data_IF_517886985144
#
_entry.id   IF_517886985144
#
_cell.length_a   1.000
_cell.length_b   1.000
_cell.length_c   1.000
_cell.angle_alpha   90.00
_cell.angle_beta   90.00
_cell.angle_gamma   90.00
#
_symmetry.space_group_name_H-M   'P 1'
#
loop_
_entity.id
_entity.type
_entity.pdbx_description
1 polymer ?
#
# COMPACT_ATOMS: atom_id res chain seq x y z
N UNK A 1 25.54 -7.29 -18.76
CA UNK A 1 24.01 -8.07 -19.22
C UNK A 1 24.58 -9.68 -19.87
N UNK A 2 24.63 -10.45 -18.90
CA UNK A 2 25.11 -11.93 -19.63
C UNK A 2 24.29 -12.89 -20.38
N UNK A 3 24.32 -12.65 -21.72
CA UNK A 3 22.96 -13.42 -22.30
C UNK A 3 23.29 -14.83 -22.45
N UNK A 4 24.01 -15.33 -21.80
CA UNK A 4 23.88 -17.07 -21.43
C UNK A 4 23.17 -16.73 -20.19
N UNK A 5 23.33 -16.56 -19.44
CA UNK A 5 22.82 -16.61 -17.70
C UNK A 5 21.22 -16.49 -17.88
N UNK A 6 21.14 -15.34 -19.19
CA UNK A 6 19.41 -15.25 -19.28
C UNK A 6 18.91 -16.37 -19.94
N UNK A 7 19.68 -16.92 -20.83
CA UNK A 7 19.23 -17.96 -21.24
C UNK A 7 18.68 -19.66 -20.59
N UNK A 8 19.53 -19.56 -19.67
CA UNK A 8 19.75 -20.56 -18.77
C UNK A 8 18.47 -20.34 -17.64
N UNK A 9 18.64 -19.12 -17.70
CA UNK A 9 17.16 -18.53 -16.54
C UNK A 9 15.30 -18.66 -17.26
N UNK A 10 15.81 -17.92 -18.25
CA UNK A 10 14.49 -18.46 -19.04
C UNK A 10 14.24 -20.24 -19.78
N UNK A 11 14.90 -21.03 -19.63
CA UNK A 11 14.74 -22.33 -19.91
C UNK A 11 14.41 -23.28 -18.19
N UNK A 12 15.36 -22.19 -17.18
CA UNK A 12 14.74 -23.24 -15.97
C UNK A 12 13.67 -22.37 -15.78
N UNK A 13 12.80 -21.62 -15.66
CA UNK A 13 11.87 -21.24 -15.53
C UNK A 13 10.44 -21.86 -16.50
N UNK A 14 10.88 -21.54 -17.50
CA UNK A 14 10.18 -22.44 -18.46
C UNK A 14 9.93 -23.87 -17.82
N UNK A 15 10.82 -24.49 -17.53
CA UNK A 15 10.74 -26.11 -17.43
C UNK A 15 10.17 -26.00 -15.88
N UNK A 16 10.26 -25.11 -15.23
CA UNK A 16 9.76 -25.48 -13.78
C UNK A 16 8.35 -25.32 -13.84
N UNK A 17 7.53 -24.27 -14.89
CA UNK A 17 6.36 -24.31 -15.13
C UNK A 17 5.83 -25.51 -16.59
N UNK A 18 6.02 -26.26 -16.73
CA UNK A 18 5.56 -27.30 -18.11
C UNK A 18 5.62 -26.31 -19.12
N UNK A 19 6.11 -25.01 -19.39
CA UNK A 19 6.09 -24.84 -20.71
C UNK A 19 6.32 -25.03 -21.58
N UNK A 20 6.22 -24.67 -22.88
CA UNK A 20 6.52 -25.34 -24.32
C UNK A 20 7.34 -23.72 -24.49
N UNK A 21 8.31 -23.56 -25.89
CA UNK A 21 8.30 -22.84 -26.27
C UNK A 21 7.50 -21.83 -27.31
N UNK A 22 6.40 -22.74 -27.63
CA UNK A 22 5.13 -21.85 -28.27
C UNK A 22 4.12 -21.61 -27.20
N UNK A 23 4.26 -22.04 -26.13
CA UNK A 23 3.43 -21.27 -25.27
C UNK A 23 3.82 -19.30 -24.77
N UNK A 24 5.29 -19.47 -24.66
CA UNK A 24 5.25 -18.18 -24.30
C UNK A 24 5.58 -17.73 -25.31
N UNK A 25 5.83 -18.05 -26.62
CA UNK A 25 5.92 -17.34 -27.86
C UNK A 25 4.82 -16.68 -28.19
N UNK A 26 3.27 -17.66 -28.13
CA UNK A 26 1.98 -17.11 -28.05
C UNK A 26 1.32 -15.85 -26.81
N UNK A 27 2.35 -16.25 -26.07
CA UNK A 27 1.80 -15.32 -25.09
C UNK A 27 2.15 -13.69 -25.13
N UNK A 28 3.47 -13.82 -25.65
CA UNK A 28 4.01 -12.74 -25.99
C UNK A 28 4.24 -11.80 -27.22
N UNK A 29 3.33 -12.34 -28.27
CA UNK A 29 3.02 -12.60 -29.77
C UNK A 29 3.88 -12.34 -30.34
N UNK A 30 5.39 -13.31 -30.13
CA UNK A 30 6.37 -13.59 -31.20
C UNK A 30 6.42 -15.04 -31.72
N UNK A 31 7.31 -14.74 -32.77
CA UNK A 31 7.52 -16.31 -33.14
C UNK A 31 8.44 -17.54 -32.52
N UNK A 32 7.74 -18.48 -32.47
CA UNK A 32 8.65 -19.40 -31.53
C UNK A 32 10.42 -19.27 -31.45
N UNK A 33 10.84 -19.41 -32.96
CA UNK A 33 11.84 -18.96 -33.49
C UNK A 33 12.66 -17.82 -32.47
N UNK A 34 12.22 -16.53 -32.45
CA UNK A 34 12.19 -15.50 -31.24
C UNK A 34 12.80 -16.13 -30.18
N UNK A 35 11.74 -16.65 -29.52
CA UNK A 35 11.80 -17.31 -27.78
C UNK A 35 13.05 -18.76 -27.85
N UNK A 36 13.35 -19.13 -29.27
CA UNK A 36 14.21 -20.18 -28.96
C UNK A 36 15.96 -19.39 -28.94
N UNK A 37 15.80 -18.53 -29.73
CA UNK A 37 17.17 -17.27 -29.96
C UNK A 37 17.66 -17.15 -28.31
N UNK A 38 16.54 -16.11 -27.85
CA UNK A 38 16.58 -15.90 -26.49
C UNK A 38 16.95 -16.91 -25.53
N UNK A 39 16.59 -18.18 -25.62
CA UNK A 39 16.83 -19.32 -24.56
C UNK A 39 18.08 -20.00 -24.93
N UNK A 40 18.70 -19.85 -25.82
CA UNK A 40 19.78 -19.73 -26.57
C UNK A 40 21.05 -19.04 -25.99
N UNK A 41 21.42 -17.81 -25.61
CA UNK A 41 21.88 -17.02 -26.13
C UNK A 41 22.52 -16.20 -27.36
N UNK A 42 21.64 -16.79 -28.42
CA UNK A 42 22.00 -16.33 -29.70
C UNK A 42 21.89 -14.31 -29.68
N UNK A 43 21.13 -13.74 -28.89
CA UNK A 43 20.65 -12.51 -29.48
C UNK A 43 21.62 -11.78 -28.51
N UNK A 44 22.87 -10.72 -29.34
CA UNK A 44 23.89 -10.23 -28.53
C UNK A 44 23.31 -8.82 -28.20
N UNK A 45 22.44 -8.49 -28.30
CA UNK A 45 21.42 -7.07 -27.37
C UNK A 45 20.01 -7.69 -27.30
N UNK A 46 19.35 -7.86 -26.49
CA UNK A 46 18.32 -8.51 -25.72
C UNK A 46 17.48 -7.38 -25.64
N UNK A 47 15.95 -7.43 -26.10
CA UNK A 47 15.37 -6.05 -25.88
C UNK A 47 14.96 -5.95 -24.50
N UNK A 48 15.10 -5.30 -23.38
CA UNK A 48 14.30 -5.15 -22.41
C UNK A 48 12.89 -5.27 -22.50
N UNK A 49 11.85 -4.67 -23.05
CA UNK A 49 10.71 -4.68 -23.48
C UNK A 49 10.10 -6.31 -23.57
N UNK A 50 10.97 -6.91 -24.28
CA UNK A 50 10.86 -8.26 -24.74
C UNK A 50 11.41 -9.48 -23.57
N UNK A 51 12.05 -9.06 -23.12
CA UNK A 51 12.43 -9.52 -21.62
C UNK A 51 11.71 -9.37 -20.66
N UNK A 52 10.96 -8.17 -20.64
CA UNK A 52 9.91 -7.92 -19.54
C UNK A 52 8.76 -8.78 -19.90
N UNK A 53 8.24 -8.69 -20.83
CA UNK A 53 7.24 -9.36 -21.44
C UNK A 53 7.15 -11.08 -21.22
N UNK A 54 8.87 -11.54 -21.48
CA UNK A 54 8.67 -13.36 -21.13
C UNK A 54 8.80 -13.31 -19.63
N UNK A 55 9.22 -12.14 -18.78
CA UNK A 55 9.33 -12.30 -17.09
C UNK A 55 7.64 -12.50 -17.37
N UNK A 56 7.05 -11.71 -17.80
CA UNK A 56 5.74 -11.97 -17.29
C UNK A 56 4.66 -13.12 -17.73
N UNK A 57 4.98 -13.30 -18.75
CA UNK A 57 4.64 -14.69 -18.86
C UNK A 57 5.19 -15.88 -18.32
N UNK A 58 6.10 -15.87 -17.89
CA UNK A 58 7.13 -17.37 -17.29
C UNK A 58 6.47 -16.66 -15.40
N UNK A 59 5.89 -15.71 -15.16
CA UNK A 59 5.90 -14.99 -13.82
C UNK A 59 6.52 -15.28 -13.01
N UNK A 60 8.15 -14.51 -13.40
CA UNK A 60 9.31 -14.29 -12.65
C UNK A 60 10.32 -12.98 -12.55
N UNK A 61 10.67 -12.80 -11.52
CA UNK A 61 11.28 -11.55 -11.52
C UNK A 61 12.26 -10.94 -12.84
N UNK A 62 11.68 -9.62 -13.21
CA UNK A 62 11.88 -9.36 -14.87
C UNK A 62 13.83 -9.24 -13.99
N UNK A 63 14.19 -8.30 -13.33
CA UNK A 63 15.46 -8.31 -12.79
C UNK A 63 16.49 -9.77 -12.35
N UNK A 64 15.47 -11.17 -11.74
CA UNK A 64 16.15 -12.13 -12.23
C UNK A 64 16.56 -12.64 -13.32
N UNK A 65 15.27 -12.46 -14.33
CA UNK A 65 15.60 -12.98 -15.89
C UNK A 65 16.82 -12.42 -16.13
N UNK A 66 16.66 -11.12 -15.78
CA UNK A 66 18.07 -10.45 -16.66
C UNK A 66 19.01 -10.67 -16.14
N UNK A 67 19.78 -11.40 -15.00
CA UNK A 67 20.51 -12.07 -14.47
C UNK A 67 21.17 -11.09 -12.85
N UNK A 68 20.66 -10.03 -12.48
CA UNK A 68 20.78 -9.82 -11.36
C UNK A 68 20.13 -11.09 -10.62
N UNK A 69 21.37 -10.46 -8.61
CA UNK A 69 21.73 -11.36 -7.55
C UNK A 69 20.39 -11.29 -6.63
N UNK A 70 19.19 -11.64 -7.31
CA UNK A 70 17.42 -11.31 -6.66
C UNK A 70 16.61 -12.70 -6.74
N UNK A 71 15.42 -12.45 -5.55
CA UNK A 71 14.45 -13.66 -6.31
C UNK A 71 14.11 -14.21 -7.87
N UNK A 72 13.79 -15.43 -8.12
CA UNK A 72 13.09 -15.88 -8.99
C UNK A 72 11.65 -15.43 -9.68
N UNK A 73 11.26 -15.75 -8.08
CA UNK A 73 9.12 -15.98 -8.07
C UNK A 73 9.00 -13.81 -8.01
N UNK A 74 8.27 -13.54 -9.17
CA UNK A 74 7.68 -11.99 -9.20
C UNK A 74 7.16 -12.07 -8.22
N UNK A 75 6.23 -13.10 -7.41
CA UNK A 75 5.83 -12.49 -6.52
C UNK A 75 5.84 -13.67 -5.15
N UNK A 76 6.39 -13.52 -4.46
CA UNK A 76 6.49 -13.58 -3.27
C UNK A 76 7.56 -13.02 -2.17
N UNK A 77 7.59 -11.82 -2.76
CA UNK A 77 7.85 -10.41 -2.32
C UNK A 77 6.91 -9.30 -2.39
N UNK A 78 6.20 -9.04 -1.66
CA UNK A 78 6.17 -7.48 -1.04
C UNK A 78 5.44 -7.08 -0.24
N UNK A 79 5.16 -8.05 1.03
CA UNK A 79 4.24 -7.86 1.93
C UNK A 79 4.50 -8.27 3.15
N UNK A 80 5.03 -9.59 3.11
CA UNK A 80 5.01 -10.58 4.39
C UNK A 80 6.81 -11.53 4.34
N UNK A 81 6.87 -11.67 3.40
CA UNK A 81 8.70 -11.91 2.81
C UNK A 81 9.50 -12.07 3.79
N UNK A 82 9.28 -11.04 4.70
CA UNK A 82 10.09 -10.47 5.41
C UNK A 82 9.68 -11.60 6.93
N UNK A 83 8.39 -11.96 7.19
CA UNK A 83 8.29 -12.74 8.34
C UNK A 83 7.53 -14.36 7.85
N UNK A 84 8.44 -14.72 6.71
CA UNK A 84 8.44 -15.81 6.03
C UNK A 84 9.81 -16.47 6.37
N UNK A 85 9.83 -18.06 6.47
CA UNK A 85 11.19 -18.24 7.30
C UNK A 85 11.06 -19.80 6.47
N UNK A 86 11.80 -20.85 6.26
CA UNK A 86 11.67 -21.82 5.91
C UNK A 86 10.41 -22.79 7.65
N UNK A 87 10.10 -22.25 8.75
CA UNK A 87 9.38 -22.61 9.70
C UNK A 87 8.18 -21.67 9.80
N UNK A 88 7.75 -21.27 8.93
CA UNK A 88 6.27 -20.31 8.66
C UNK A 88 5.81 -20.97 8.09
N UNK A 89 4.39 -21.48 8.36
CA UNK A 89 3.23 -21.97 8.09
C UNK A 89 1.93 -20.48 7.29
N UNK A 90 1.31 -20.91 6.64
CA UNK A 90 0.30 -20.14 6.02
C UNK A 90 -0.80 -20.75 6.70
N UNK A 91 -1.63 -19.93 7.67
CA UNK A 91 -2.55 -20.87 8.05
C UNK A 91 -4.11 -20.34 7.31
N UNK A 92 -5.01 -21.03 6.46
CA UNK A 92 -5.91 -20.58 5.92
C UNK A 92 -7.24 -20.52 6.69
N UNK A 93 -7.58 -19.44 6.47
CA UNK A 93 -8.64 -19.41 7.53
C UNK A 93 -9.83 -19.75 6.32
N UNK A 94 -10.34 -20.96 6.91
CA UNK A 94 -12.04 -21.75 6.29
C UNK A 94 -12.59 -21.74 7.46
N UNK A 95 -14.04 -22.30 7.32
CA UNK A 95 -14.74 -23.07 8.43
C UNK A 95 -14.34 -24.04 8.79
N UNK A 96 -13.32 -24.93 7.91
CA UNK A 96 -13.02 -25.97 8.58
C UNK A 96 -11.91 -26.06 9.49
N UNK A 97 -11.08 -25.00 9.18
CA UNK A 97 -9.66 -25.07 10.14
C UNK A 97 -10.30 -24.43 10.89
N UNK A 98 -11.20 -23.65 11.00
CA UNK A 98 -11.62 -22.90 12.34
C UNK A 98 -12.46 -23.48 13.05
N UNK A 99 -13.11 -24.51 12.58
CA UNK A 99 -13.95 -25.75 13.58
C UNK A 99 -13.01 -26.68 14.13
N UNK A 100 -11.77 -27.38 13.74
CA UNK A 100 -10.37 -28.13 13.69
C UNK A 100 -9.32 -27.40 14.44
N UNK A 101 -9.32 -26.50 14.88
CA UNK A 101 -8.07 -25.51 15.39
C UNK A 101 -8.24 -24.45 16.29
N UNK A 102 -9.46 -24.99 17.80
CA UNK A 102 -9.95 -24.46 18.36
C UNK A 102 -8.95 -23.46 18.85
N UNK A 103 -7.89 -23.33 18.84
CA UNK A 103 -6.80 -22.60 19.70
C UNK A 103 -6.30 -21.36 18.95
N UNK A 104 -6.11 -21.61 17.75
CA UNK A 104 -6.21 -21.02 16.26
C UNK A 104 -7.09 -19.62 16.34
N UNK A 105 -8.25 -20.11 16.13
CA UNK A 105 -9.85 -19.68 16.20
C UNK A 105 -9.67 -18.52 17.99
N UNK A 106 -9.44 -19.22 19.02
CA UNK A 106 -9.20 -18.34 19.92
C UNK A 106 -8.41 -17.17 20.09
N UNK A 107 -7.32 -17.53 19.86
CA UNK A 107 -5.90 -16.13 19.68
C UNK A 107 -5.96 -15.23 18.74
N UNK A 108 -6.97 -15.56 17.66
CA UNK A 108 -7.20 -14.45 16.20
C UNK A 108 -8.48 -14.07 17.16
N UNK A 109 -9.24 -14.33 17.95
CA UNK A 109 -10.54 -13.59 19.02
C UNK A 109 -10.19 -12.43 19.65
N UNK A 110 -9.14 -13.13 20.31
CA UNK A 110 -8.21 -12.27 21.37
C UNK A 110 -7.71 -11.22 20.87
N UNK A 111 -7.02 -11.48 19.59
CA UNK A 111 -6.34 -9.99 19.25
C UNK A 111 -6.72 -9.14 18.28
N UNK A 112 -7.96 -9.75 17.98
CA UNK A 112 -8.92 -8.84 17.62
C UNK A 112 -9.91 -7.87 18.72
N UNK A 113 -10.09 -8.23 19.76
CA UNK A 113 -10.70 -8.07 20.83
C UNK A 113 -9.73 -6.82 21.26
N UNK A 114 -8.65 -7.22 21.42
CA UNK A 114 -7.68 -6.18 21.97
C UNK A 114 -7.32 -5.35 21.37
N UNK A 115 -7.49 -5.17 19.46
CA UNK A 115 -7.75 -4.48 19.15
C UNK A 115 -8.66 -3.17 18.87
N UNK A 116 -10.11 -3.60 19.56
CA UNK A 116 -10.79 -2.91 19.90
C UNK A 116 -10.92 -2.45 21.07
N UNK A 117 -9.97 -2.60 22.02
CA UNK A 117 -10.13 -1.79 23.44
C UNK A 117 -9.33 -0.56 23.26
N UNK A 118 -10.12 0.81 22.71
CA UNK A 118 -9.48 1.44 22.50
C UNK A 118 -10.38 2.52 21.73
N UNK A 119 -10.90 2.35 21.03
CA UNK A 119 -12.08 2.90 19.81
C UNK A 119 -13.36 3.64 20.57
N UNK A 120 -13.24 4.18 20.86
CA UNK A 120 -15.15 5.13 21.14
C UNK A 120 -15.86 4.98 20.81
N UNK A 121 -16.81 4.11 20.65
CA UNK A 121 -17.68 3.70 20.17
C UNK A 121 -18.71 4.58 19.39
N UNK A 122 -18.22 5.90 18.65
CA UNK A 122 -18.75 6.63 18.40
C UNK A 122 -18.56 7.73 17.17
N UNK A 123 -17.34 6.84 16.18
CA UNK A 123 -17.00 6.91 14.91
C UNK A 123 -17.79 5.75 13.70
N UNK A 124 -19.63 6.43 13.64
CA UNK A 124 -19.81 6.17 11.94
C UNK A 124 -18.73 6.67 10.75
N UNK A 125 -17.46 5.79 10.63
CA UNK A 125 -17.47 6.06 9.01
C UNK A 125 -18.15 5.44 7.80
N UNK A 126 -18.87 6.27 7.26
CA UNK A 126 -19.86 5.81 6.20
C UNK A 126 -19.47 5.05 4.98
N UNK A 127 -20.65 4.03 4.67
CA UNK A 127 -20.98 3.83 3.59
C UNK A 127 -20.06 2.02 3.59
N UNK A 128 -20.92 0.67 4.20
CA UNK A 128 -20.99 -0.45 3.51
C UNK A 128 -20.27 -1.51 4.15
N UNK A 129 -19.27 -1.03 4.88
CA UNK A 129 -18.46 -1.90 6.03
C UNK A 129 -18.77 -2.09 7.65
N UNK A 130 -19.62 -2.73 7.96
CA UNK A 130 -20.07 -3.21 9.30
C UNK A 130 -18.25 -3.01 10.20
N UNK A 131 -18.50 -2.00 11.27
CA UNK A 131 -17.55 -2.02 12.20
C UNK A 131 -16.90 -3.20 12.63
N UNK A 132 -15.73 -2.79 12.85
CA UNK A 132 -14.51 -4.08 13.75
C UNK A 132 -15.07 -4.43 14.55
N UNK A 133 -16.06 -3.98 15.66
CA UNK A 133 -16.80 -4.19 16.83
C UNK A 133 -18.08 -5.24 16.20
N UNK A 134 -19.12 -5.08 15.17
CA UNK A 134 -19.49 -5.81 14.99
C UNK A 134 -19.04 -7.35 14.19
N UNK A 135 -17.81 -7.65 13.84
CA UNK A 135 -17.08 -8.40 13.81
C UNK A 135 -16.92 -9.37 14.70
N UNK A 136 -16.34 -8.52 15.84
CA UNK A 136 -15.79 -9.51 16.91
C UNK A 136 -17.39 -9.97 17.46
N UNK A 137 -18.78 -9.23 17.55
CA UNK A 137 -19.81 -9.80 17.52
C UNK A 137 -19.93 -10.79 17.10
N UNK A 138 -20.13 -10.99 15.88
CA UNK A 138 -20.44 -11.75 14.74
C UNK A 138 -19.72 -13.13 14.86
N UNK A 139 -18.05 -13.46 15.51
CA UNK A 139 -17.28 -14.60 15.68
C UNK A 139 -17.88 -15.09 17.06
N UNK A 140 -18.27 -14.29 18.36
CA UNK A 140 -18.56 -14.45 19.18
C UNK A 140 -20.11 -15.13 19.48
N UNK A 141 -20.80 -15.02 18.47
CA UNK A 141 -22.32 -15.55 18.28
C UNK A 141 -22.22 -17.14 17.81
N UNK A 142 -23.11 -17.80 19.05
CA UNK A 142 -23.47 -19.04 18.89
C UNK A 142 -24.17 -19.82 17.34
N UNK A 143 -24.54 -18.35 16.98
CA UNK A 143 -25.71 -18.79 15.72
C UNK A 143 -24.86 -18.72 14.33
N UNK A 144 -23.60 -18.32 14.22
CA UNK A 144 -23.36 -18.41 12.83
C UNK A 144 -22.34 -19.38 12.81
N UNK A 145 -22.20 -19.89 11.55
CA UNK A 145 -21.49 -21.13 11.35
C UNK A 145 -19.96 -20.81 11.00
N UNK A 146 -19.45 -21.76 11.06
CA UNK A 146 -17.80 -21.70 11.12
C UNK A 146 -17.60 -20.91 9.79
N UNK A 147 -18.15 -21.28 8.69
CA UNK A 147 -18.30 -20.68 7.59
C UNK A 147 -18.38 -19.28 7.18
N UNK A 148 -19.62 -18.89 8.10
CA UNK A 148 -19.69 -17.30 7.95
C UNK A 148 -18.58 -16.54 8.78
N UNK A 149 -18.58 -17.38 9.87
CA UNK A 149 -17.45 -16.43 10.86
C UNK A 149 -15.86 -16.53 10.05
N UNK A 150 -15.33 -17.30 9.24
CA UNK A 150 -14.36 -17.50 8.32
C UNK A 150 -14.90 -16.22 7.31
N UNK A 151 -16.07 -16.04 6.72
CA UNK A 151 -15.92 -15.46 5.41
C UNK A 151 -15.86 -13.90 6.30
N UNK A 152 -16.46 -14.08 8.07
CA UNK A 152 -15.92 -12.29 7.97
C UNK A 152 -14.38 -12.07 8.33
N UNK A 153 -13.89 -13.16 8.88
CA UNK A 153 -12.34 -13.22 9.12
C UNK A 153 -12.03 -12.35 8.42
N UNK A 154 -11.89 -12.93 6.87
CA UNK A 154 -11.59 -13.60 5.61
C UNK A 154 -11.84 -11.52 4.75
N UNK A 155 -12.69 -11.14 5.42
CA UNK A 155 -12.94 -9.71 5.13
C UNK A 155 -11.87 -8.72 5.35
N UNK A 156 -11.13 -9.26 6.84
CA UNK A 156 -10.51 -8.32 8.04
C UNK A 156 -8.52 -8.40 7.86
N UNK A 157 -8.60 -10.22 7.55
CA UNK A 157 -7.60 -10.98 7.46
C UNK A 157 -7.06 -10.91 6.22
N UNK A 158 -5.90 -10.90 5.62
CA UNK A 158 -5.01 -10.92 4.82
C UNK A 158 -4.32 -11.93 4.93
N UNK A 159 -3.46 -12.56 5.32
CA UNK A 159 -2.65 -13.71 6.09
C UNK A 159 -2.58 -13.58 7.57
N UNK A 160 -2.46 -15.10 7.94
CA UNK A 160 -2.83 -15.69 9.07
C UNK A 160 -0.66 -16.15 8.74
N UNK A 161 0.02 -15.98 9.60
CA UNK A 161 1.52 -16.80 9.46
C UNK A 161 1.80 -17.66 10.78
N UNK A 162 1.78 -18.82 11.34
CA UNK A 162 2.14 -19.73 12.17
C UNK A 162 3.94 -20.05 11.77
N UNK A 163 4.60 -19.69 13.15
CA UNK A 163 5.76 -20.26 13.26
C UNK A 163 6.00 -21.49 13.94
N UNK A 164 6.24 -22.51 13.41
CA UNK A 164 6.42 -23.43 14.07
C UNK A 164 7.57 -23.61 15.13
N UNK A 165 8.95 -22.71 14.93
CA UNK A 165 10.06 -23.21 15.90
C UNK A 165 9.18 -22.16 17.00
N UNK A 166 8.83 -21.41 16.92
CA UNK A 166 8.53 -20.01 18.47
C UNK A 166 7.41 -20.13 18.67
N UNK A 167 6.25 -20.84 18.44
CA UNK A 167 5.14 -20.91 18.49
C UNK A 167 4.51 -19.79 18.46
N UNK A 168 4.75 -18.89 17.93
CA UNK A 168 4.23 -17.13 17.58
C UNK A 168 3.23 -17.51 16.41
N UNK A 169 2.21 -16.86 16.53
CA UNK A 169 1.37 -16.69 15.52
C UNK A 169 0.98 -14.89 15.24
N UNK A 170 1.15 -14.60 13.84
CA UNK A 170 1.39 -13.60 13.49
C UNK A 170 0.34 -13.36 12.40
N UNK A 171 -0.98 -12.25 12.96
CA UNK A 171 -1.78 -12.10 12.16
C UNK A 171 -1.91 -10.46 11.71
N UNK A 172 -1.88 -10.48 10.12
CA UNK A 172 -1.81 -9.90 9.54
C UNK A 172 -3.17 -8.87 8.71
N UNK A 173 -3.79 -7.43 8.64
CA UNK A 173 -4.85 -7.32 8.62
C UNK A 173 -5.09 -6.52 7.08
N UNK A 174 -6.09 -6.60 6.30
CA UNK A 174 -6.83 -5.71 5.39
C UNK A 174 -7.06 -4.44 5.87
N UNK A 175 -5.42 -3.87 5.80
CA UNK A 175 -6.03 -1.89 6.32
C UNK A 175 -6.52 -1.15 4.61
N UNK A 176 -7.62 -0.89 5.09
CA UNK A 176 -8.59 -0.55 4.05
C UNK A 176 -8.02 -0.23 2.53
N UNK A 177 -8.33 -0.83 1.57
CA UNK A 177 -8.33 -0.68 -0.05
C UNK A 177 -9.12 0.73 -0.37
N UNK A 178 -9.75 1.85 0.76
CA UNK A 178 -10.21 2.61 0.01
C UNK A 178 -9.09 3.77 -0.38
N UNK A 179 -8.04 4.08 -1.11
CA UNK A 179 -7.16 5.38 -1.75
C UNK A 179 -5.61 4.80 -0.99
N UNK A 180 -5.06 4.14 -0.99
CA UNK A 180 -3.50 4.06 -0.95
C UNK A 180 -2.43 3.80 -1.77
N UNK A 181 -2.72 5.22 -2.69
CA UNK A 181 -1.49 5.54 -3.54
C UNK A 181 -0.47 5.46 -1.82
N UNK A 182 0.67 4.43 -1.69
CA UNK A 182 1.65 4.35 -0.99
C UNK A 182 2.22 5.29 -1.48
N UNK A 183 2.07 6.72 -1.04
CA UNK A 183 2.92 8.08 -1.30
C UNK A 183 4.73 7.95 -0.70
N UNK A 184 4.58 7.34 0.56
CA UNK A 184 6.02 6.93 1.10
C UNK A 184 6.41 6.06 -0.30
N UNK A 185 6.02 4.67 -0.42
CA UNK A 185 6.56 4.17 -1.53
C UNK A 185 7.29 4.43 -2.35
N UNK A 186 6.34 5.52 -3.36
CA UNK A 186 6.18 5.89 -4.52
C UNK A 186 7.34 7.17 -4.18
N UNK A 187 8.16 7.89 -3.08
CA UNK A 187 8.43 8.91 -2.77
C UNK A 187 9.73 8.15 -2.73
N UNK A 188 10.24 6.94 -2.08
CA UNK A 188 11.45 6.51 -2.00
C UNK A 188 11.42 5.79 -2.80
N UNK A 189 11.03 5.48 -4.11
CA UNK A 189 11.36 5.06 -5.48
C UNK A 189 11.83 5.75 -6.65
N UNK A 190 11.35 6.56 -6.62
CA UNK A 190 11.61 8.08 -6.86
C UNK A 190 12.68 8.80 -6.82
N UNK A 191 13.05 8.69 -5.00
CA UNK A 191 14.31 9.44 -4.48
C UNK A 191 15.39 8.59 -4.48
N UNK A 192 15.44 7.44 -4.50
CA UNK A 192 16.69 5.85 -4.90
C UNK A 192 17.24 6.08 -6.44
N UNK A 193 16.32 6.47 -7.25
CA UNK A 193 16.81 7.06 -8.89
C UNK A 193 17.21 8.41 -9.21
N UNK A 194 17.51 9.09 -7.56
CA UNK A 194 18.19 11.04 -7.70
C UNK A 194 19.33 10.61 -7.88
N UNK A 195 20.09 11.64 -8.38
CA UNK A 195 21.44 11.63 -7.55
C UNK A 195 21.87 12.89 -6.18
N UNK A 196 22.68 13.19 -5.57
CA UNK A 196 22.81 13.81 -4.68
C UNK A 196 22.20 15.42 -4.75
N UNK A 197 21.92 16.08 -5.66
CA UNK A 197 21.87 17.46 -6.12
C UNK A 197 20.48 16.83 -5.81
N UNK A 198 20.02 16.07 -6.77
CA UNK A 198 18.30 15.43 -7.06
C UNK A 198 17.40 15.13 -5.27
N UNK A 199 18.12 14.86 -4.19
CA UNK A 199 17.95 13.90 -2.88
C UNK A 199 17.48 15.42 -2.45
N UNK A 200 18.92 16.45 -2.23
CA UNK A 200 19.02 17.13 -1.92
C UNK A 200 17.75 18.09 -1.52
N UNK A 201 17.17 18.83 -3.35
CA UNK A 201 16.28 19.19 -3.59
C UNK A 201 14.59 18.87 -2.87
N UNK A 202 14.71 17.58 -3.29
CA UNK A 202 13.55 16.87 -2.41
C UNK A 202 13.10 16.73 -0.77
N UNK A 203 14.32 16.86 -0.75
CA UNK A 203 14.23 17.19 1.20
C UNK A 203 14.07 18.50 1.24
N UNK A 204 14.61 19.33 0.60
CA UNK A 204 14.03 20.89 1.09
C UNK A 204 12.90 21.10 0.88
N UNK A 205 12.07 20.78 -0.43
CA UNK A 205 10.74 21.08 -0.36
C UNK A 205 10.33 20.17 0.16
N UNK A 206 10.28 19.21 0.70
CA UNK A 206 9.66 18.23 1.68
C UNK A 206 9.46 19.47 3.00
N UNK A 207 10.96 19.93 3.37
CA UNK A 207 10.54 20.93 4.72
C UNK A 207 9.67 21.61 4.28
N UNK A 208 10.09 22.39 3.38
CA UNK A 208 9.30 23.62 3.02
C UNK A 208 8.40 23.18 3.14
N UNK A 209 7.47 22.03 2.57
CA UNK A 209 5.66 21.77 2.44
C UNK A 209 5.42 21.74 4.17
N UNK A 210 6.41 21.00 5.09
CA UNK A 210 6.16 20.84 6.82
C UNK A 210 6.01 21.57 7.09
N UNK A 211 6.12 23.23 6.97
CA UNK A 211 6.37 24.15 7.48
C UNK A 211 5.21 24.81 7.63
N UNK A 212 4.38 24.45 6.17
CA UNK A 212 3.29 25.30 5.89
C UNK A 212 1.69 24.87 6.48
N UNK A 213 1.18 25.81 6.82
CA UNK A 213 -0.05 25.13 7.32
C UNK A 213 -1.10 24.46 6.63
N UNK A 214 -1.19 25.11 5.32
CA UNK A 214 -2.59 24.73 4.33
C UNK A 214 -1.47 23.19 4.02
N UNK A 215 -0.61 22.34 4.52
CA UNK A 215 -0.14 20.89 3.67
C UNK A 215 0.43 20.15 5.42
N UNK A 216 0.14 20.90 6.36
CA UNK A 216 0.15 20.01 7.83
C UNK A 216 -1.18 19.60 7.99
N UNK A 217 -1.33 18.26 9.33
CA UNK A 217 -1.92 17.87 10.04
C UNK A 217 -1.64 18.74 11.43
N UNK A 218 -2.92 19.58 11.60
CA UNK A 218 -3.13 20.05 12.86
C UNK A 218 -2.95 18.94 14.06
N UNK A 219 -1.64 18.50 14.46
CA UNK A 219 -1.73 17.76 15.74
C UNK A 219 -1.93 18.92 16.65
N UNK A 220 -2.57 18.99 17.92
CA UNK A 220 -3.29 19.52 18.65
C UNK A 220 -4.40 20.82 18.45
N UNK A 221 -5.54 20.63 18.71
CA UNK A 221 -6.40 21.56 19.55
C UNK A 221 -7.69 21.05 19.31
N UNK A 222 -7.68 20.38 20.46
CA UNK A 222 -9.06 20.69 21.40
C UNK A 222 -8.83 21.81 22.40
N UNK A 223 -9.97 22.67 22.19
CA UNK A 223 -10.05 23.69 23.51
C UNK A 223 -9.31 24.85 23.01
N UNK A 224 -10.18 25.63 22.67
CA UNK A 224 -10.33 26.78 22.59
C UNK A 224 -10.99 28.09 21.53
N UNK A 225 -12.18 28.52 21.64
CA UNK A 225 -13.28 29.35 21.29
C UNK A 225 -12.48 30.20 20.60
N UNK A 226 -12.35 30.69 19.27
CA UNK A 226 -12.34 32.50 19.00
C UNK A 226 -11.03 32.49 19.17
N UNK A 227 -10.12 33.20 18.48
CA UNK A 227 -10.24 34.45 17.60
C UNK A 227 -9.61 34.45 16.63
N UNK A 228 -10.50 34.60 15.61
CA UNK A 228 -9.94 35.59 14.03
C UNK A 228 -9.09 36.87 14.15
N UNK A 229 -7.62 36.62 14.56
CA UNK A 229 -6.95 38.14 14.26
C UNK A 229 -6.68 38.18 12.90
N UNK A 230 -7.81 38.07 11.91
CA UNK A 230 -7.54 39.07 10.79
C UNK A 230 -7.54 40.71 11.24
N UNK A 231 -6.03 40.93 10.34
CA UNK A 231 -5.86 42.47 10.56
C UNK A 231 -4.65 42.53 12.12
N UNK A 232 -3.50 42.66 11.58
CA UNK A 232 -2.66 43.35 12.19
C UNK A 232 -2.67 44.72 11.39
N UNK A 233 -3.27 45.41 12.41
CA UNK A 233 -3.35 46.94 11.63
C UNK A 233 -2.07 47.62 11.52
N UNK A 234 -1.77 47.99 10.70
CA UNK A 234 -0.82 49.40 10.39
C UNK A 234 -0.79 49.87 11.13
N UNK A 235 0.51 50.03 12.00
CA UNK A 235 0.37 50.96 12.95
C UNK A 235 1.12 52.33 11.94
N UNK A 236 1.43 52.25 11.30
CA UNK A 236 2.47 53.40 10.42
C UNK A 236 2.08 54.51 9.77
N UNK A 237 0.49 54.63 10.62
CA UNK A 237 -0.12 55.94 9.41
C UNK A 237 -0.81 56.60 10.41
N UNK A 238 -0.43 57.88 11.08
CA UNK A 238 -1.46 58.84 11.74
C UNK A 238 -2.43 59.39 10.91
N UNK A 239 -3.69 59.04 11.30
CA UNK A 239 -4.90 60.03 10.97
C UNK A 239 -5.23 60.89 11.55
N UNK A 240 -5.00 61.99 10.94
CA UNK A 240 -4.87 63.05 12.01
C UNK A 240 -6.79 63.44 12.97
N UNK A 241 -6.67 63.82 13.95
CA UNK A 241 -7.81 64.17 14.73
C UNK A 241 -9.06 64.89 13.80
N UNK A 242 -10.29 64.57 13.60
CA UNK A 242 -11.15 65.35 12.84
C UNK A 242 -11.33 65.03 11.42
N UNK A 243 -11.05 63.81 11.03
CA UNK A 243 -11.25 63.24 9.78
C UNK A 243 -12.55 62.60 9.74
N UNK A 244 -13.49 63.07 9.10
CA UNK A 244 -14.68 62.90 9.13
C UNK A 244 -15.19 61.73 8.55
N UNK A 245 -15.16 60.15 8.81
CA UNK A 245 -15.24 59.15 8.17
C UNK A 245 -16.61 58.36 8.00
N UNK A 246 -17.66 59.44 8.16
CA UNK A 246 -18.91 59.15 7.87
C UNK A 246 -19.47 59.35 6.09
N UNK A 247 -19.90 57.92 5.45
CA UNK A 247 -20.08 57.97 4.50
C UNK A 247 -21.75 57.92 4.72
N UNK A 248 -21.91 58.87 4.71
CA UNK A 248 -23.43 59.65 5.38
C UNK A 248 -24.41 59.98 4.33
N UNK A 249 -23.09 60.67 2.50
CA UNK A 249 -24.07 61.89 2.12
C UNK A 249 -24.31 61.47 0.76
N UNK A 250 -24.27 60.14 0.32
CA UNK A 250 -23.84 59.82 -0.72
C UNK A 250 -25.53 59.02 -1.23
N UNK A 251 -26.71 58.95 -1.22
CA UNK A 251 -27.70 58.60 -1.35
C UNK A 251 -29.23 59.79 -1.22
N UNK A 252 -28.82 60.85 -1.74
CA UNK A 252 -29.88 61.84 -1.79
C UNK A 252 -29.47 62.94 -3.14
N UNK A 253 -29.21 62.36 -4.42
CA UNK A 253 -29.36 62.80 -5.58
C UNK A 253 -30.43 63.11 -5.78
N UNK A 254 -31.12 64.13 -6.79
CA UNK A 254 -32.22 64.54 -6.71
C UNK A 254 -32.35 63.80 -8.62
N UNK A 255 -30.96 63.89 -9.29
CA UNK A 255 -30.89 63.72 -10.86
C UNK A 255 -30.57 62.09 -11.37
N UNK A 256 -30.89 61.16 -10.29
CA UNK A 256 -31.04 59.96 -10.83
C UNK A 256 -32.12 58.95 -10.57
#
# INVERSE_FOLDING_TARGET
MDVKKIGERIKHARSLRNYTLEDIAKDIGVAKSTIQRYERGQIAHPKLPVLHSIANSLNVNPGWLVGKDINMNADMDTKYSKYISDSTMIFEITGRSLKNSPTVFQAICDSLSEMCEGVDNTTKYTDGIETVSNIAEALKSPFNSYTDKAAALNAIIDVVLYDTKNDTLSIHFVLDKSKNVNYEQKLLEAFNLLNTAGKEKVIDYATDLSNMANYTIDTYSSDNSTILNAAQARTDINVPEGADTSDDDIMDDKDF
#
